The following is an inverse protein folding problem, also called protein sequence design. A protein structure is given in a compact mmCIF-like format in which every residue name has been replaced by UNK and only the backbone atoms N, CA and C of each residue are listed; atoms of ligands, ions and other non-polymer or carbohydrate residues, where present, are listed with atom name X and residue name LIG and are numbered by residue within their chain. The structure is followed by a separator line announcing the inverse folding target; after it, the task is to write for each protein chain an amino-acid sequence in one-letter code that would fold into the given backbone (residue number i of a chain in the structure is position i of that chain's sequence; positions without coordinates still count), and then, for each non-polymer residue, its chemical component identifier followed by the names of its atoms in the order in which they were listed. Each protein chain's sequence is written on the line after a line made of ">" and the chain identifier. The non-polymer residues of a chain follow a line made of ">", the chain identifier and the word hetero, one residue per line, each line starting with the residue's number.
data_IF_498842532382
#
_entry.id   IF_498842532382
#
_cell.length_a   1.000
_cell.length_b   1.000
_cell.length_c   1.000
_cell.angle_alpha   90.00
_cell.angle_beta   90.00
_cell.angle_gamma   90.00
#
_symmetry.space_group_name_H-M   'P 1'
#
loop_
_entity.id
_entity.type
_entity.pdbx_description
1 polymer ?
#
# COMPACT_ATOMS: atom_id res chain seq x y z
N UNK A 1 4.28 4.89 -5.05
CA UNK A 1 3.63 5.41 -4.13
C UNK A 1 2.62 6.83 -4.30
N UNK A 2 1.79 7.10 -4.03
CA UNK A 2 0.64 8.47 -4.36
C UNK A 2 0.25 9.36 -3.26
N UNK A 3 0.13 10.15 -3.57
CA UNK A 3 -0.71 10.77 -2.27
C UNK A 3 -2.03 10.68 -2.31
N UNK A 4 -2.62 11.05 -0.85
CA UNK A 4 -4.30 10.56 -0.83
C UNK A 4 -4.89 11.41 -1.65
N UNK A 5 -4.62 12.62 -1.63
CA UNK A 5 -5.58 13.21 -2.67
C UNK A 5 -6.16 12.93 -4.05
N UNK A 6 -4.54 12.43 -4.13
CA UNK A 6 -5.41 11.94 -6.26
C UNK A 6 -6.43 10.66 -5.32
N UNK A 7 -6.37 9.83 -4.67
CA UNK A 7 -6.95 8.91 -4.96
C UNK A 7 -8.56 9.35 -4.33
N UNK A 8 -8.22 10.61 -3.07
CA UNK A 8 -9.71 11.35 -3.19
C UNK A 8 -10.07 12.31 -4.21
N UNK A 9 -9.47 12.95 -5.33
CA UNK A 9 -9.93 13.44 -6.40
C UNK A 9 -10.44 12.45 -7.17
N UNK A 10 -10.02 11.34 -7.61
CA UNK A 10 -10.53 9.84 -8.12
C UNK A 10 -12.03 9.47 -7.90
N UNK A 11 -11.72 9.97 -6.44
CA UNK A 11 -13.40 9.10 -6.05
C UNK A 11 -14.45 10.26 -6.42
N UNK A 12 -14.08 11.60 -5.60
CA UNK A 12 -14.91 12.93 -6.41
C UNK A 12 -15.23 13.01 -7.50
N UNK A 13 -14.28 12.74 -8.58
CA UNK A 13 -14.79 12.22 -9.73
C UNK A 13 -15.44 11.49 -10.45
N UNK A 14 -15.71 10.24 -10.03
CA UNK A 14 -16.77 9.65 -10.05
C UNK A 14 -17.81 9.20 -9.65
N UNK A 15 -17.57 10.26 -8.64
CA UNK A 15 -19.22 10.42 -7.49
C UNK A 15 -20.20 11.21 -8.63
N UNK A 16 -19.33 12.37 -9.24
CA UNK A 16 -20.19 12.97 -9.68
C UNK A 16 -20.24 12.71 -10.91
N UNK A 17 -19.80 12.31 -11.94
CA UNK A 17 -19.91 11.36 -13.10
C UNK A 17 -20.99 10.30 -13.26
N UNK A 18 -20.61 9.74 -12.16
CA UNK A 18 -21.47 8.56 -12.27
C UNK A 18 -23.05 9.11 -11.82
N UNK A 19 -22.82 9.74 -10.31
CA UNK A 19 -23.78 10.69 -9.71
C UNK A 19 -24.88 11.53 -10.34
N UNK A 20 -24.40 11.64 -11.21
CA UNK A 20 -25.30 12.50 -12.81
C UNK A 20 -26.22 11.79 -13.38
N UNK A 21 -25.97 10.72 -13.23
CA UNK A 21 -27.34 9.47 -13.74
C UNK A 21 -27.65 8.75 -12.80
N UNK A 22 -27.35 8.26 -11.72
CA UNK A 22 -28.03 7.65 -10.85
C UNK A 22 -27.46 8.59 -9.12
N UNK A 23 -28.62 8.98 -8.27
CA UNK A 23 -27.93 10.15 -7.44
C UNK A 23 -27.87 9.19 -6.13
N UNK A 24 -28.38 7.92 -6.06
CA UNK A 24 -28.08 7.01 -5.16
C UNK A 24 -26.62 6.43 -5.13
N UNK A 25 -26.00 6.41 -6.54
CA UNK A 25 -24.01 6.08 -6.66
C UNK A 25 -23.13 7.40 -5.88
N UNK A 26 -24.03 8.59 -5.72
CA UNK A 26 -22.93 9.25 -5.24
C UNK A 26 -22.30 9.47 -4.04
N UNK A 27 -23.16 8.54 -3.13
CA UNK A 27 -23.36 8.20 -1.74
C UNK A 27 -21.92 6.95 -1.96
N UNK A 28 -21.68 6.37 -2.33
CA UNK A 28 -21.11 5.62 -2.74
C UNK A 28 -19.29 5.56 -3.18
N UNK A 29 -18.58 5.19 -2.55
CA UNK A 29 -17.53 5.47 -2.98
C UNK A 29 -17.00 5.19 -4.59
N UNK A 30 -16.36 5.53 -4.91
CA UNK A 30 -15.50 5.91 -6.26
C UNK A 30 -17.02 5.61 -7.48
N UNK A 31 -17.91 6.31 -6.78
CA UNK A 31 -19.39 5.85 -7.35
C UNK A 31 -20.16 4.68 -7.92
N UNK A 32 -19.31 3.99 -6.68
CA UNK A 32 -19.99 2.23 -6.85
C UNK A 32 -18.71 1.28 -7.85
N UNK A 33 -17.83 2.10 -8.20
CA UNK A 33 -17.06 1.07 -9.20
C UNK A 33 -16.07 0.61 -8.28
N UNK A 34 -15.87 -0.93 -8.66
CA UNK A 34 -14.76 -1.33 -7.79
C UNK A 34 -13.59 -1.45 -8.46
N UNK A 35 -12.97 -0.84 -7.17
CA UNK A 35 -11.35 -0.23 -7.50
C UNK A 35 -10.57 -1.45 -6.44
N UNK A 36 -8.93 -1.80 -7.57
CA UNK A 36 -8.15 -2.81 -6.55
C UNK A 36 -6.79 -1.91 -6.78
N UNK A 37 -6.35 -1.34 -5.77
CA UNK A 37 -4.77 -0.60 -5.94
C UNK A 37 -3.87 -1.46 -5.27
N UNK A 38 -2.95 -1.82 -6.74
CA UNK A 38 -1.61 -2.43 -6.14
C UNK A 38 -1.08 -1.82 -5.73
N UNK A 39 -0.10 -2.05 -4.83
CA UNK A 39 1.24 -1.64 -4.42
C UNK A 39 2.02 -2.73 -3.59
N UNK A 40 3.37 -2.27 -3.16
CA UNK A 40 4.04 -2.76 -1.63
C UNK A 40 4.15 -1.50 -1.07
N UNK A 41 3.56 -1.73 0.34
CA UNK A 41 4.03 -0.57 1.55
C UNK A 41 4.92 -0.70 2.15
N UNK A 42 5.85 -1.45 1.72
CA UNK A 42 7.61 -1.74 2.28
C UNK A 42 8.16 -0.88 1.33
N UNK A 43 7.75 -0.35 0.01
CA UNK A 43 8.52 0.62 -0.61
C UNK A 43 8.74 2.05 0.06
N UNK A 44 9.37 2.87 -0.58
CA UNK A 44 9.57 4.10 0.02
C UNK A 44 8.82 5.05 0.43
N UNK A 45 8.41 5.66 2.03
CA UNK A 45 7.47 6.48 2.28
C UNK A 45 7.56 7.92 1.02
N UNK A 46 6.15 8.33 1.33
CA UNK A 46 5.87 9.47 0.70
C UNK A 46 7.15 10.41 0.91
N UNK A 47 7.73 11.02 -0.04
CA UNK A 47 8.76 12.18 0.02
C UNK A 47 8.14 13.78 -0.09
N UNK A 48 8.02 14.56 1.29
CA UNK A 48 7.41 15.80 1.35
C UNK A 48 8.00 16.60 1.30
N UNK A 49 8.75 17.39 0.52
CA UNK A 49 10.38 18.69 0.78
C UNK A 49 9.65 19.13 2.28
N UNK A 50 10.56 19.60 3.22
CA UNK A 50 10.52 20.16 4.22
C UNK A 50 9.33 19.58 5.27
N UNK A 51 8.55 18.20 4.51
CA UNK A 51 7.42 17.68 5.56
C UNK A 51 8.05 16.66 7.00
N UNK A 52 7.25 17.10 7.83
CA UNK A 52 7.48 16.64 9.17
C UNK A 52 6.76 15.12 8.87
N UNK A 53 7.25 14.34 9.95
CA UNK A 53 6.69 13.03 10.23
C UNK A 53 5.28 12.51 10.08
N UNK A 54 4.62 13.63 10.77
CA UNK A 54 3.43 13.96 10.98
C UNK A 54 2.22 14.11 9.33
N UNK A 55 3.41 15.12 8.86
CA UNK A 55 2.76 15.34 6.96
C UNK A 55 2.88 14.62 6.79
N UNK A 56 4.43 13.24 6.35
CA UNK A 56 4.61 11.84 5.86
C UNK A 56 2.78 11.07 5.61
N UNK A 57 2.66 10.56 7.17
CA UNK A 57 1.67 10.03 7.61
C UNK A 57 0.04 10.73 7.45
N UNK A 58 -0.07 11.94 7.00
CA UNK A 58 -1.11 12.47 6.67
C UNK A 58 -1.55 12.60 4.96
N UNK A 59 -0.42 12.04 4.40
CA UNK A 59 -0.33 12.29 2.95
C UNK A 59 -0.82 10.70 2.80
N UNK A 60 -0.89 9.39 3.38
CA UNK A 60 -0.83 7.89 3.18
C UNK A 60 -2.27 7.97 2.82
N UNK A 61 -2.55 7.21 2.22
CA UNK A 61 -3.97 6.52 1.99
C UNK A 61 -4.41 6.17 3.02
N UNK A 62 -4.13 5.50 3.99
CA UNK A 62 -4.64 4.91 5.13
C UNK A 62 -4.76 5.62 6.15
N UNK A 63 -4.74 7.25 5.92
CA UNK A 63 -5.20 8.79 6.58
C UNK A 63 -6.16 9.20 5.40
N UNK A 64 -6.53 8.44 4.60
CA UNK A 64 -7.95 9.12 4.12
C UNK A 64 -9.05 8.54 4.76
N UNK A 65 -10.08 9.29 4.30
CA UNK A 65 -11.58 8.79 4.10
C UNK A 65 -11.97 7.60 3.56
N UNK A 66 -11.10 7.30 2.46
CA UNK A 66 -11.38 6.10 1.67
C UNK A 66 -10.82 4.67 2.40
N UNK A 67 -9.59 4.75 3.91
CA UNK A 67 -9.27 3.70 4.29
C UNK A 67 -10.49 2.49 4.68
N UNK A 68 -11.34 2.98 5.52
CA UNK A 68 -12.76 2.13 5.93
C UNK A 68 -13.07 1.49 5.02
N UNK A 69 -12.96 1.53 3.33
CA UNK A 69 -13.42 0.94 2.67
C UNK A 69 -13.09 0.04 1.56
N UNK A 70 -11.60 -0.10 2.01
CA UNK A 70 -10.36 -1.16 1.53
C UNK A 70 -10.48 -2.40 1.93
N UNK A 71 -10.54 -3.52 1.64
CA UNK A 71 -10.26 -4.68 2.09
C UNK A 71 -8.61 -4.70 1.74
N UNK A 72 -8.02 -5.27 2.98
CA UNK A 72 -6.59 -5.79 2.56
C UNK A 72 -6.20 -7.08 2.27
N UNK A 73 -5.73 -7.60 0.87
CA UNK A 73 -5.30 -8.62 -0.09
C UNK A 73 -3.83 -8.28 -0.43
N UNK A 74 -3.28 -9.81 0.84
CA UNK A 74 -1.81 -9.55 0.78
C UNK A 74 -1.12 -10.91 -0.18
N UNK A 75 -0.34 -10.62 -1.07
CA UNK A 75 0.19 -11.50 -1.91
C UNK A 75 1.28 -12.04 -1.65
N UNK A 76 1.62 -13.35 -0.96
CA UNK A 76 2.61 -13.96 0.21
C UNK A 76 3.35 -14.68 -1.18
N UNK A 77 3.41 -14.63 -2.05
CA UNK A 77 3.69 -15.86 -3.07
C UNK A 77 4.93 -14.95 -4.18
N UNK A 78 5.89 -14.61 -4.05
CA UNK A 78 7.21 -13.88 -4.99
C UNK A 78 7.26 -14.66 -6.30
N UNK A 79 7.12 -14.16 -7.55
CA UNK A 79 6.91 -15.11 -8.23
C UNK A 79 8.39 -14.41 -9.05
N UNK A 80 9.36 -13.68 -8.96
CA UNK A 80 10.94 -13.69 -9.38
C UNK A 80 11.55 -14.11 -8.98
N UNK A 81 11.85 -15.34 -7.90
CA UNK A 81 12.46 -15.62 -7.07
C UNK A 81 12.33 -17.57 -8.12
N UNK A 82 11.42 -17.91 -8.66
CA UNK A 82 10.80 -18.96 -9.20
C UNK A 82 11.36 -19.53 -10.45
N UNK A 83 12.94 -18.96 -10.96
CA UNK A 83 13.35 -19.53 -12.02
C UNK A 83 14.47 -20.34 -12.39
N UNK A 84 14.66 -20.62 -11.36
CA UNK A 84 16.02 -22.01 -11.05
C UNK A 84 15.71 -23.14 -11.30
N UNK A 85 16.02 -23.32 -12.22
CA UNK A 85 15.76 -25.39 -12.87
C UNK A 85 16.82 -25.93 -12.17
N UNK A 86 17.59 -25.77 -11.21
CA UNK A 86 18.17 -26.49 -9.80
C UNK A 86 17.60 -26.45 -8.61
N UNK A 87 17.83 -27.96 -8.26
CA UNK A 87 17.24 -28.62 -7.04
C UNK A 87 17.81 -27.75 -5.35
N UNK A 88 19.27 -27.26 -6.22
CA UNK A 88 19.82 -26.88 -5.74
C UNK A 88 19.60 -25.43 -4.93
N UNK A 89 19.20 -24.54 -5.91
CA UNK A 89 19.49 -23.56 -6.29
C UNK A 89 17.94 -22.54 -4.98
N UNK A 90 17.01 -23.51 -5.09
CA UNK A 90 15.62 -23.55 -4.39
C UNK A 90 15.76 -23.02 -3.15
N UNK A 91 17.13 -23.49 -2.40
CA UNK A 91 16.89 -23.51 -1.20
C UNK A 91 17.57 -21.78 -0.51
N UNK A 92 18.67 -21.38 -1.33
CA UNK A 92 19.30 -20.29 -1.31
C UNK A 92 18.20 -19.51 -1.37
N UNK A 93 17.56 -19.48 -2.93
CA UNK A 93 16.19 -18.14 -3.23
C UNK A 93 15.35 -18.11 -2.15
N UNK A 94 14.74 -19.56 -1.39
CA UNK A 94 14.05 -19.53 -0.25
C UNK A 94 14.62 -18.38 0.68
N UNK A 95 15.88 -19.06 1.09
CA UNK A 95 16.35 -18.39 2.26
C UNK A 95 16.49 -16.47 1.86
N UNK A 96 16.85 -16.11 0.75
CA UNK A 96 17.14 -14.76 0.59
C UNK A 96 15.82 -13.97 0.35
N UNK A 97 14.58 -14.79 -0.07
CA UNK A 97 13.15 -14.49 -0.25
C UNK A 97 13.39 -13.81 1.35
N UNK A 98 12.96 -14.54 2.26
CA UNK A 98 12.82 -14.62 3.40
C UNK A 98 13.40 -12.92 3.88
N UNK A 99 14.69 -13.39 3.81
CA UNK A 99 15.73 -11.98 4.01
C UNK A 99 15.26 -11.04 3.91
N UNK A 100 14.98 -10.56 2.35
CA UNK A 100 14.33 -9.38 2.44
C UNK A 100 12.91 -9.22 3.01
N UNK A 101 11.94 -10.21 2.80
CA UNK A 101 10.74 -9.90 3.66
C UNK A 101 11.22 -9.26 5.20
N UNK A 102 11.71 -9.83 5.57
CA UNK A 102 12.31 -9.36 6.99
C UNK A 102 13.14 -8.07 7.29
N UNK A 103 13.92 -7.76 5.81
CA UNK A 103 14.13 -6.36 6.05
C UNK A 103 13.27 -5.55 5.62
N UNK A 104 12.42 -6.02 4.64
CA UNK A 104 11.34 -4.77 4.12
C UNK A 104 9.90 -4.93 5.38
N UNK A 105 10.13 -5.62 6.55
CA UNK A 105 9.53 -5.30 7.43
C UNK A 105 10.13 -5.18 8.93
N UNK A 106 11.00 -4.63 8.63
CA UNK A 106 12.11 -3.49 9.49
C UNK A 106 12.02 -4.54 10.90
N UNK A 107 12.44 -6.15 10.66
CA UNK A 107 12.54 -6.60 11.88
C UNK A 107 14.07 -7.34 12.02
N UNK A 108 14.94 -6.30 11.22
CA UNK A 108 16.22 -7.07 11.23
C UNK A 108 16.87 -5.89 12.32
N UNK A 109 16.87 -6.39 13.49
CA UNK A 109 17.69 -5.34 14.79
C UNK A 109 17.18 -5.04 16.12
N UNK A 110 17.80 -5.01 17.35
CA UNK A 110 17.62 -4.61 18.20
C UNK A 110 16.92 -3.51 18.39
N UNK A 111 15.50 -2.97 18.46
CA UNK A 111 15.43 -1.79 18.89
C UNK A 111 16.01 -0.14 19.73
N UNK A 112 16.70 0.22 19.12
CA UNK A 112 17.40 1.52 19.24
C UNK A 112 16.77 2.24 18.97
N UNK A 113 15.91 2.78 17.99
CA UNK A 113 15.79 4.11 17.28
C UNK A 113 14.00 4.58 17.90
N UNK A 114 13.27 4.24 18.79
CA UNK A 114 12.41 4.47 18.90
C UNK A 114 11.16 4.75 18.01
N UNK A 115 11.35 3.77 16.84
CA UNK A 115 10.84 3.73 15.75
C UNK A 115 9.64 3.03 16.27
N UNK A 116 8.07 3.32 16.37
CA UNK A 116 6.91 2.66 17.03
C UNK A 116 6.66 2.52 15.57
N UNK A 117 6.48 1.14 15.43
CA UNK A 117 5.79 -0.02 14.17
C UNK A 117 4.80 0.86 13.83
N UNK A 118 4.85 1.76 12.76
CA UNK A 118 3.55 2.15 12.12
C UNK A 118 2.76 0.82 11.81
N UNK A 119 2.04 0.88 12.46
CA UNK A 119 1.04 -0.21 11.44
C UNK A 119 0.20 -0.04 10.66
N UNK A 120 0.12 -0.58 9.69
CA UNK A 120 -0.24 -0.35 8.05
C UNK A 120 -1.35 -1.24 8.03
#
# INVERSE_FOLDING_TARGET
>A
MMHKHCFEALDKTLRDIIGYKDASKSELPFGGKIIVLGGDFRDILLVIPKGSRQDIVNAILNSSYLWPHCELLTLTKTMRLQNSDADTDLKESKEFSDWILVVGDDSIGNSFDGIDKVLI
#
